data_IF_812702703335
#
_entry.id   IF_812702703335
#
_cell.length_a   1.000
_cell.length_b   1.000
_cell.length_c   1.000
_cell.angle_alpha   90.00
_cell.angle_beta   90.00
_cell.angle_gamma   90.00
#
_symmetry.space_group_name_H-M   'P 1'
#
loop_
_entity.id
_entity.type
_entity.pdbx_description
1 polymer ?
#
# COMPACT_ATOMS: atom_id res chain seq x y z
N UNK A 1 -19.30 -1.61 -26.07
CA UNK A 1 -18.57 -2.06 -24.55
C UNK A 1 -20.01 -0.86 -23.94
N UNK A 2 -20.73 -1.10 -22.94
CA UNK A 2 -21.64 -0.15 -22.44
C UNK A 2 -21.60 -0.07 -20.94
N UNK A 3 -21.54 1.28 -20.62
CA UNK A 3 -22.12 1.22 -19.17
C UNK A 3 -23.64 0.47 -18.55
N UNK A 4 -23.36 0.06 -17.39
CA UNK A 4 -24.45 -0.56 -16.58
C UNK A 4 -24.34 0.22 -15.77
N UNK A 5 -25.35 0.95 -15.09
CA UNK A 5 -25.81 1.58 -14.01
C UNK A 5 -26.05 0.40 -13.00
N UNK A 6 -25.95 1.12 -11.63
CA UNK A 6 -25.84 0.38 -10.46
C UNK A 6 -26.91 0.06 -10.05
N UNK A 7 -28.33 0.08 -10.71
CA UNK A 7 -29.68 -0.29 -10.60
C UNK A 7 -29.82 -1.70 -10.81
N UNK A 8 -29.22 -2.03 -11.87
CA UNK A 8 -29.26 -3.52 -12.50
C UNK A 8 -28.19 -4.61 -11.82
N UNK A 9 -27.20 -4.31 -10.58
CA UNK A 9 -26.75 -5.44 -9.86
C UNK A 9 -27.54 -6.20 -8.93
N UNK A 10 -28.39 -6.93 -9.98
CA UNK A 10 -28.95 -8.30 -9.37
C UNK A 10 -28.40 -9.33 -9.45
N UNK A 11 -26.98 -9.76 -8.60
CA UNK A 11 -26.60 -10.81 -8.21
C UNK A 11 -26.50 -10.68 -6.81
N UNK A 12 -26.96 -12.06 -6.25
CA UNK A 12 -27.12 -12.50 -5.22
C UNK A 12 -25.78 -12.65 -4.29
N UNK A 13 -25.63 -11.49 -3.60
CA UNK A 13 -24.27 -11.61 -2.75
C UNK A 13 -24.53 -12.90 -1.28
N UNK A 14 -23.68 -13.52 -1.32
CA UNK A 14 -23.31 -14.26 -0.08
C UNK A 14 -23.16 -13.23 1.29
N UNK A 15 -23.71 -13.13 2.38
CA UNK A 15 -23.35 -12.15 3.08
C UNK A 15 -21.94 -11.91 3.43
N UNK A 16 -21.62 -11.21 3.24
CA UNK A 16 -19.66 -10.66 3.27
C UNK A 16 -20.05 -10.94 4.70
N UNK A 17 -19.24 -11.06 5.15
CA UNK A 17 -19.25 -11.74 6.66
C UNK A 17 -18.57 -10.46 7.19
N UNK A 18 -19.11 -9.71 8.44
CA UNK A 18 -18.72 -8.66 9.43
C UNK A 18 -17.18 -8.42 8.75
N UNK A 19 -17.04 -7.36 8.39
CA UNK A 19 -15.45 -7.03 8.26
C UNK A 19 -14.87 -6.24 9.98
N UNK A 20 -13.78 -7.55 10.17
CA UNK A 20 -13.62 -6.66 11.66
C UNK A 20 -12.59 -6.17 11.40
N UNK A 21 -11.95 -5.09 12.51
CA UNK A 21 -11.46 -3.82 12.14
C UNK A 21 -10.06 -3.91 13.60
N UNK A 22 -9.27 -3.86 13.56
CA UNK A 22 -8.11 -3.34 14.95
C UNK A 22 -8.03 -2.23 15.04
N UNK A 23 -7.95 -1.44 15.87
CA UNK A 23 -7.07 -0.18 16.33
C UNK A 23 -6.58 -0.34 17.70
N UNK A 24 -5.57 -0.12 17.78
CA UNK A 24 -4.44 0.18 18.45
C UNK A 24 -4.00 1.26 18.99
N UNK A 25 -4.62 1.68 19.52
CA UNK A 25 -4.14 3.54 20.14
C UNK A 25 -2.82 3.76 20.69
N UNK A 26 -2.02 4.23 20.26
CA UNK A 26 -0.53 3.91 21.08
C UNK A 26 0.52 2.43 20.50
N UNK A 27 0.32 2.34 19.45
CA UNK A 27 0.44 1.31 19.00
C UNK A 27 2.23 0.74 18.64
N UNK A 28 2.87 2.41 18.61
CA UNK A 28 4.62 2.98 18.77
C UNK A 28 4.48 3.86 20.30
N UNK A 29 5.77 3.33 21.37
CA UNK A 29 5.76 4.98 21.89
C UNK A 29 6.48 6.25 20.77
N UNK A 30 5.90 6.96 21.46
CA UNK A 30 6.18 8.53 20.85
C UNK A 30 7.48 8.69 20.54
N UNK A 31 8.60 8.61 21.27
CA UNK A 31 9.57 9.01 20.83
C UNK A 31 10.59 7.99 19.88
N UNK A 32 9.85 6.64 20.25
CA UNK A 32 10.10 5.64 19.28
C UNK A 32 9.14 5.65 17.57
N UNK A 33 8.68 6.44 17.71
CA UNK A 33 7.82 6.82 16.41
C UNK A 33 8.45 8.34 15.75
N UNK A 34 8.96 8.94 16.39
CA UNK A 34 9.71 10.01 16.10
C UNK A 34 10.76 10.09 15.63
N UNK A 35 11.92 9.36 16.25
CA UNK A 35 13.06 8.61 15.86
C UNK A 35 12.98 7.65 14.66
N UNK A 36 11.91 6.49 14.38
CA UNK A 36 11.60 5.26 13.06
C UNK A 36 10.93 6.83 12.24
N UNK A 37 9.89 7.83 12.45
CA UNK A 37 9.69 8.58 11.52
C UNK A 37 10.65 8.85 10.44
N UNK A 38 11.66 9.72 11.33
CA UNK A 38 13.16 10.50 10.67
C UNK A 38 13.61 9.68 9.91
N UNK A 39 14.02 7.96 10.41
CA UNK A 39 14.93 7.41 9.30
C UNK A 39 14.40 6.85 8.74
N UNK A 40 12.93 6.62 8.50
CA UNK A 40 11.65 6.17 7.07
C UNK A 40 12.26 6.91 6.15
N UNK A 41 11.82 8.32 6.46
CA UNK A 41 12.04 9.67 5.88
C UNK A 41 13.12 9.52 4.91
N UNK A 42 14.36 9.61 5.19
CA UNK A 42 15.44 9.58 5.27
C UNK A 42 16.43 8.81 4.20
N UNK A 43 15.71 7.17 4.80
CA UNK A 43 16.82 5.97 4.25
C UNK A 43 16.22 5.34 3.34
N UNK A 44 14.56 5.69 2.97
CA UNK A 44 13.53 5.53 1.80
C UNK A 44 14.23 5.69 0.63
N UNK A 45 14.33 4.96 -0.21
CA UNK A 45 14.53 5.37 -1.60
C UNK A 45 13.12 5.63 -2.26
N UNK A 46 12.56 6.77 -2.36
CA UNK A 46 10.92 7.48 -2.44
C UNK A 46 10.56 7.72 -3.93
N UNK A 47 10.39 7.09 -4.56
CA UNK A 47 9.81 7.27 -5.86
C UNK A 47 8.69 7.89 -6.20
N UNK A 48 8.54 8.76 -7.24
CA UNK A 48 7.23 9.26 -7.76
C UNK A 48 6.57 8.48 -8.91
N UNK A 49 5.60 7.90 -8.47
CA UNK A 49 4.84 7.02 -9.73
C UNK A 49 4.24 7.40 -10.63
N UNK A 50 4.17 6.80 -11.94
CA UNK A 50 3.20 7.61 -12.93
C UNK A 50 2.65 5.97 -13.49
N UNK A 51 1.32 6.35 -13.47
CA UNK A 51 0.34 5.03 -14.06
C UNK A 51 -0.75 5.88 -14.74
N UNK A 52 -1.28 4.92 -15.23
CA UNK A 52 -2.43 5.22 -16.46
C UNK A 52 -4.22 5.25 -15.35
N UNK A 53 -4.54 6.05 -15.54
CA UNK A 53 -6.20 6.43 -15.24
C UNK A 53 -7.10 6.79 -16.43
N UNK A 54 -8.38 5.78 -16.28
CA UNK A 54 -8.95 6.40 -17.40
C UNK A 54 -8.61 6.69 -19.16
N UNK A 55 -7.26 5.32 -19.01
CA UNK A 55 -6.46 5.94 -20.56
C UNK A 55 -5.63 7.67 -20.11
N UNK A 56 -5.50 8.10 -19.35
CA UNK A 56 -4.65 9.22 -19.08
C UNK A 56 -3.35 8.97 -18.21
N UNK A 57 -2.04 9.19 -18.62
CA UNK A 57 -1.04 8.69 -17.73
C UNK A 57 -0.88 10.24 -16.81
N UNK A 58 -1.62 9.48 -15.66
CA UNK A 58 -1.56 10.56 -14.20
C UNK A 58 0.14 10.21 -13.45
N UNK A 59 0.77 11.40 -12.91
CA UNK A 59 1.89 11.46 -11.75
C UNK A 59 1.37 11.33 -10.07
N UNK A 60 1.41 10.06 -9.34
CA UNK A 60 1.13 10.03 -8.01
C UNK A 60 1.28 11.93 -7.12
N UNK A 61 -0.02 12.16 -6.34
CA UNK A 61 0.14 13.15 -5.59
C UNK A 61 1.31 12.76 -4.47
N UNK A 62 2.20 11.54 -4.09
CA UNK A 62 2.90 11.34 -2.79
C UNK A 62 4.20 10.84 -3.79
N UNK A 63 4.86 9.97 -3.05
CA UNK A 63 5.83 9.32 -3.42
C UNK A 63 5.75 7.97 -2.52
N UNK A 64 6.34 6.97 -3.19
CA UNK A 64 6.31 5.58 -2.93
C UNK A 64 7.53 4.70 -2.62
N UNK A 65 7.43 4.01 -2.10
CA UNK A 65 8.97 2.84 -2.10
C UNK A 65 7.85 1.54 -2.11
N UNK A 66 8.61 0.83 -2.49
CA UNK A 66 7.74 -1.20 -2.22
C UNK A 66 9.15 -2.18 -1.68
N UNK A 67 8.69 -2.59 -0.90
CA UNK A 67 9.40 -3.43 -0.25
C UNK A 67 8.88 -4.97 0.12
N UNK A 68 9.81 -6.21 0.14
CA UNK A 68 9.27 -7.04 -0.30
C UNK A 68 10.51 -7.95 0.07
N UNK A 69 10.01 -9.46 -0.22
CA UNK A 69 11.01 -10.72 -0.46
C UNK A 69 11.89 -10.58 -1.86
N UNK A 70 12.87 -10.70 -2.32
CA UNK A 70 13.63 -10.92 -3.32
C UNK A 70 12.85 -11.47 -4.61
N UNK A 71 12.58 -10.49 -5.49
CA UNK A 71 11.99 -11.14 -6.56
C UNK A 71 10.46 -10.97 -6.80
N UNK A 72 10.11 -10.06 -5.72
CA UNK A 72 8.39 -9.56 -5.40
C UNK A 72 8.47 -8.53 -6.72
N UNK A 73 7.45 -8.97 -7.09
CA UNK A 73 6.67 -7.82 -7.86
C UNK A 73 4.97 -7.56 -8.04
N UNK A 74 4.62 -7.00 -7.91
CA UNK A 74 3.09 -6.21 -7.79
C UNK A 74 2.99 -5.78 -9.03
N UNK A 75 1.91 -6.26 -9.87
CA UNK A 75 1.66 -5.22 -11.28
C UNK A 75 0.08 -5.15 -10.93
N UNK A 76 -0.70 -3.85 -11.18
CA UNK A 76 -1.41 -3.02 -11.34
C UNK A 76 -1.33 -1.61 -12.19
N UNK A 77 -2.80 -1.24 -13.11
CA UNK A 77 -2.95 -0.37 -13.89
C UNK A 77 -1.90 -0.34 -15.23
N UNK A 78 -1.43 -1.96 -15.45
CA UNK A 78 -0.63 -1.45 -16.53
C UNK A 78 0.96 -1.55 -16.27
N UNK A 79 1.05 -0.96 -14.47
CA UNK A 79 2.27 -0.85 -14.36
C UNK A 79 2.90 -1.73 -13.43
N UNK A 80 4.24 -2.57 -13.47
CA UNK A 80 4.79 -3.13 -12.76
C UNK A 80 5.74 -2.61 -11.41
N UNK A 81 5.71 -3.11 -10.73
CA UNK A 81 6.73 -2.78 -9.20
C UNK A 81 7.51 -3.93 -8.86
N UNK A 82 8.72 -3.57 -9.03
CA UNK A 82 9.61 -4.04 -8.27
C UNK A 82 9.85 -3.93 -6.68
N UNK A 83 9.29 -4.93 -5.57
CA UNK A 83 9.68 -4.65 -4.76
C UNK A 83 11.60 -4.69 -3.94
N UNK A 84 12.24 -3.13 -3.25
CA UNK A 84 13.52 -3.34 -2.95
C UNK A 84 13.40 -4.29 -1.84
N UNK A 85 14.76 -5.04 -1.38
CA UNK A 85 14.71 -5.99 -0.54
C UNK A 85 14.45 -5.33 1.32
N UNK A 86 13.80 -5.76 1.90
CA UNK A 86 13.58 -5.20 3.16
C UNK A 86 15.23 -5.07 4.08
N UNK A 87 14.72 -3.80 4.13
CA UNK A 87 15.93 -3.26 5.17
C UNK A 87 15.82 -3.47 6.70
N UNK A 88 16.65 -3.88 8.03
CA UNK A 88 16.56 -4.34 9.03
C UNK A 88 15.33 -3.07 9.46
N UNK A 89 15.14 -1.86 9.65
CA UNK A 89 14.08 -1.03 9.93
C UNK A 89 12.80 -1.74 9.46
N UNK A 90 12.47 -1.30 8.32
CA UNK A 90 11.13 -1.87 7.67
C UNK A 90 10.82 -3.31 8.22
N UNK A 91 11.80 -4.41 7.85
CA UNK A 91 11.79 -5.60 8.76
C UNK A 91 10.83 -5.85 10.35
N UNK A 92 11.96 -4.96 11.24
CA UNK A 92 11.36 -4.36 12.18
C UNK A 92 10.49 -4.26 12.15
N UNK A 93 10.04 -3.02 11.65
CA UNK A 93 8.51 -2.80 12.20
C UNK A 93 7.52 -3.47 11.41
N UNK A 94 7.76 -4.47 10.02
CA UNK A 94 6.42 -5.50 9.91
C UNK A 94 6.57 -7.11 10.90
N UNK A 95 7.48 -7.11 11.93
CA UNK A 95 7.37 -7.66 13.02
C UNK A 95 6.67 -7.94 14.35
N UNK A 96 6.34 -6.15 14.02
CA UNK A 96 5.62 -6.04 15.43
C UNK A 96 3.81 -5.99 15.21
N UNK A 97 3.63 -6.23 13.63
CA UNK A 97 2.26 -6.54 13.51
C UNK A 97 1.86 -7.64 13.04
N UNK A 98 2.65 -8.97 13.15
CA UNK A 98 2.88 -10.08 13.23
C UNK A 98 2.56 -11.06 13.79
#
# INVERSE_FOLDING_TARGET
MGYVPPDRLQHAGQGLGVAETLYVPGFLDRDYADGLFARVLDDTPWQRERFSLFGRPVTAPRLTAWYGDAGTAYRYSGTTRLAEPWTAMIRGLAAMVA
#
